data_IF_013208955053
#
_entry.id   IF_013208955053
#
_cell.length_a   1.000
_cell.length_b   1.000
_cell.length_c   1.000
_cell.angle_alpha   90.00
_cell.angle_beta   90.00
_cell.angle_gamma   90.00
#
_symmetry.space_group_name_H-M   'P 1'
#
loop_
_entity.id
_entity.type
_entity.pdbx_description
1 polymer ?
#
# COMPACT_ATOMS: atom_id res chain seq x y z
N UNK A 1 -36.70 29.58 -41.64
CA UNK A 1 -36.99 28.65 -39.64
C UNK A 1 -35.71 28.49 -39.68
N UNK A 2 -35.32 29.60 -38.84
CA UNK A 2 -34.11 30.00 -38.18
C UNK A 2 -33.50 29.09 -36.94
N UNK A 3 -32.95 27.79 -36.68
CA UNK A 3 -32.72 26.98 -35.86
C UNK A 3 -31.23 27.22 -35.44
N UNK A 4 -31.37 27.94 -34.06
CA UNK A 4 -30.62 28.37 -33.24
C UNK A 4 -30.14 26.79 -32.22
N UNK A 5 -29.06 26.78 -32.63
CA UNK A 5 -28.17 25.65 -32.01
C UNK A 5 -27.66 25.91 -30.64
N UNK A 6 -28.32 25.83 -29.34
CA UNK A 6 -27.52 25.96 -27.75
C UNK A 6 -26.32 25.41 -27.99
N UNK A 7 -25.09 25.55 -27.25
CA UNK A 7 -23.95 24.98 -26.99
C UNK A 7 -24.32 24.84 -25.53
N UNK A 8 -24.14 23.22 -25.27
CA UNK A 8 -24.47 22.27 -24.51
C UNK A 8 -22.85 22.81 -23.96
N UNK A 9 -23.24 23.77 -22.24
CA UNK A 9 -21.83 24.10 -21.54
C UNK A 9 -21.28 22.48 -20.65
N UNK A 10 -20.87 21.83 -21.26
CA UNK A 10 -20.13 20.79 -20.37
C UNK A 10 -19.05 21.55 -19.11
N UNK A 11 -19.47 21.96 -18.52
CA UNK A 11 -18.74 22.69 -17.24
C UNK A 11 -18.42 21.47 -15.97
N UNK A 12 -17.55 21.10 -15.42
CA UNK A 12 -17.17 21.15 -13.90
C UNK A 12 -17.68 20.58 -13.36
N UNK A 13 -16.80 19.01 -13.58
CA UNK A 13 -15.78 18.10 -12.53
C UNK A 13 -14.98 17.95 -11.87
N UNK A 14 -14.41 18.20 -12.79
CA UNK A 14 -12.50 18.23 -12.21
C UNK A 14 -12.31 19.01 -11.33
N UNK A 15 -13.23 19.74 -10.53
CA UNK A 15 -12.55 20.56 -9.11
C UNK A 15 -12.98 19.68 -7.82
N UNK A 16 -13.86 18.59 -7.42
CA UNK A 16 -14.10 17.80 -6.73
C UNK A 16 -12.95 16.71 -6.35
N UNK A 17 -12.01 16.61 -7.41
CA UNK A 17 -11.44 14.99 -7.07
C UNK A 17 -10.06 15.81 -6.75
N UNK A 18 -9.57 16.96 -6.71
CA UNK A 18 -7.84 17.96 -6.67
C UNK A 18 -8.70 18.20 -5.03
N UNK A 19 -9.68 18.71 -4.51
CA UNK A 19 -9.91 18.94 -3.15
C UNK A 19 -9.89 17.85 -2.15
N UNK A 20 -10.68 16.52 -2.53
CA UNK A 20 -10.57 15.50 -1.85
C UNK A 20 -8.88 15.05 -1.82
N UNK A 21 -8.06 14.78 -3.24
CA UNK A 21 -6.66 14.86 -2.25
C UNK A 21 -5.79 15.88 -1.58
N UNK A 22 -6.21 16.96 -2.08
CA UNK A 22 -5.58 18.15 -0.60
C UNK A 22 -5.98 17.92 0.46
N UNK A 23 -7.31 17.34 0.85
CA UNK A 23 -7.77 16.50 2.02
C UNK A 23 -7.13 15.36 2.69
N UNK A 24 -6.92 14.50 1.96
CA UNK A 24 -6.33 13.58 2.27
C UNK A 24 -5.17 13.57 2.50
N UNK A 25 -4.37 14.02 1.82
CA UNK A 25 -2.41 14.84 2.28
C UNK A 25 -2.92 15.31 3.36
N UNK A 26 -3.98 16.46 3.78
CA UNK A 26 -3.33 17.02 5.40
C UNK A 26 -3.95 15.92 6.43
N UNK A 27 -4.91 15.20 6.01
CA UNK A 27 -5.38 13.46 7.02
C UNK A 27 -4.00 13.21 7.41
N UNK A 28 -3.27 12.39 6.36
CA UNK A 28 -2.24 11.92 6.55
C UNK A 28 -1.05 13.07 7.25
N UNK A 29 -1.12 14.35 7.16
CA UNK A 29 0.05 14.83 7.82
C UNK A 29 0.06 14.84 9.45
N UNK A 30 -1.68 15.37 9.49
CA UNK A 30 -2.29 15.06 11.04
C UNK A 30 -1.73 13.85 11.40
N UNK A 31 -2.20 12.73 11.00
CA UNK A 31 -2.17 11.22 11.46
C UNK A 31 -0.28 11.28 11.53
N UNK A 32 0.52 11.36 11.10
CA UNK A 32 1.68 11.80 10.82
C UNK A 32 2.07 12.32 12.08
N UNK A 33 1.67 13.62 12.89
CA UNK A 33 1.78 14.05 13.81
C UNK A 33 1.36 13.94 15.12
N UNK A 34 0.44 12.79 14.93
CA UNK A 34 -0.62 12.70 16.08
C UNK A 34 0.04 12.01 17.50
N UNK A 35 -0.16 11.78 18.45
CA UNK A 35 0.01 11.75 19.85
C UNK A 35 -0.20 9.94 19.95
N UNK A 36 -0.73 9.77 19.02
CA UNK A 36 -1.47 8.28 19.02
C UNK A 36 -0.19 7.14 18.30
N UNK A 37 0.90 7.92 17.69
CA UNK A 37 1.98 7.53 17.74
C UNK A 37 3.42 8.04 18.24
N UNK A 38 4.05 6.16 18.69
CA UNK A 38 5.14 6.94 19.57
C UNK A 38 6.42 7.45 18.87
N UNK A 39 7.11 7.91 19.60
CA UNK A 39 8.45 8.59 18.77
C UNK A 39 8.92 8.10 17.97
N UNK A 40 9.18 6.72 18.09
CA UNK A 40 9.87 5.38 17.39
C UNK A 40 9.39 5.37 16.06
N UNK A 41 7.73 5.45 16.17
CA UNK A 41 7.15 5.34 14.97
C UNK A 41 7.23 6.48 13.69
N UNK A 42 7.10 7.94 14.73
CA UNK A 42 7.31 9.31 14.22
C UNK A 42 8.78 9.39 13.48
N UNK A 43 9.94 8.82 14.23
CA UNK A 43 11.41 8.93 13.30
C UNK A 43 11.40 8.49 11.81
N UNK A 44 10.49 6.92 12.11
CA UNK A 44 10.52 6.41 10.85
C UNK A 44 9.66 7.13 9.43
N UNK A 45 9.50 8.02 9.59
CA UNK A 45 8.70 8.79 9.00
C UNK A 45 9.67 9.18 7.70
N UNK A 46 11.04 9.62 8.19
CA UNK A 46 11.94 10.27 7.21
C UNK A 46 11.97 9.50 6.52
N UNK A 47 12.62 8.06 6.65
CA UNK A 47 12.72 6.52 5.61
C UNK A 47 11.90 6.18 4.74
N UNK A 48 10.06 6.46 5.63
CA UNK A 48 8.84 5.53 5.06
C UNK A 48 8.38 6.56 4.29
N UNK A 49 8.82 7.63 4.02
CA UNK A 49 7.99 9.08 3.40
C UNK A 49 6.59 9.02 3.19
N UNK A 50 5.82 8.44 4.13
CA UNK A 50 4.20 8.07 4.39
C UNK A 50 3.37 8.74 3.55
N UNK A 51 3.27 10.00 3.40
CA UNK A 51 2.59 11.21 2.47
C UNK A 51 2.81 11.14 0.72
N UNK A 52 3.93 11.02 0.48
CA UNK A 52 4.52 10.71 -0.29
C UNK A 52 4.12 9.50 -1.35
N UNK A 53 4.44 8.86 -0.80
CA UNK A 53 4.41 7.30 -1.04
C UNK A 53 2.72 7.00 -1.46
N UNK A 54 1.79 7.53 -0.25
CA UNK A 54 0.39 7.27 -0.15
C UNK A 54 -0.10 8.36 -1.52
N UNK A 55 0.21 9.30 -1.65
CA UNK A 55 -0.16 10.18 -2.57
C UNK A 55 0.18 9.98 -4.33
N UNK A 56 1.99 8.75 -4.30
CA UNK A 56 1.94 8.27 -5.33
C UNK A 56 0.88 6.93 -5.87
N UNK A 57 0.64 6.23 -4.58
CA UNK A 57 -0.51 5.33 -5.01
C UNK A 57 -1.90 6.13 -5.30
N UNK A 58 -1.86 7.03 -4.97
CA UNK A 58 -3.02 7.56 -5.52
C UNK A 58 -4.54 7.71 -4.22
N UNK A 59 -3.95 7.23 -3.22
CA UNK A 59 -5.13 6.98 -2.25
C UNK A 59 -5.70 8.22 -1.81
N UNK A 60 -7.04 8.17 -1.75
CA UNK A 60 -7.93 9.43 -1.18
C UNK A 60 -8.62 9.11 -0.31
N UNK A 61 -9.51 9.82 0.86
CA UNK A 61 -10.24 9.81 2.02
C UNK A 61 -11.55 9.04 1.90
N UNK A 62 -12.29 9.08 0.79
CA UNK A 62 -13.39 7.77 0.27
C UNK A 62 -13.04 6.44 -0.16
N UNK A 63 -11.53 6.27 -0.36
CA UNK A 63 -12.04 5.35 -0.51
C UNK A 63 -11.43 3.73 0.53
N UNK A 64 -12.29 2.10 -0.50
CA UNK A 64 -11.69 1.42 0.41
C UNK A 64 -10.24 0.70 0.10
N UNK A 65 -9.19 0.78 1.39
CA UNK A 65 -8.43 0.13 0.64
C UNK A 65 -8.51 -0.49 2.34
N UNK A 66 -7.11 -1.88 1.37
CA UNK A 66 -6.99 -3.27 1.93
C UNK A 66 -5.32 -3.07 2.10
N UNK A 67 -4.93 -3.08 3.73
CA UNK A 67 -3.63 -3.45 3.71
C UNK A 67 -3.32 -4.70 4.11
N UNK A 68 -2.18 -5.19 3.54
CA UNK A 68 -1.48 -6.77 3.60
C UNK A 68 -0.74 -6.49 4.40
N UNK A 69 -0.61 -7.33 5.71
CA UNK A 69 0.84 -7.44 6.40
C UNK A 69 0.48 -6.25 7.51
N UNK A 70 -0.30 -5.53 8.50
CA UNK A 70 -0.05 -4.36 9.11
C UNK A 70 0.92 -4.26 10.15
N UNK A 71 1.54 -5.29 10.23
CA UNK A 71 2.23 -5.67 11.53
C UNK A 71 2.28 -4.98 13.07
N UNK A 72 3.17 -3.94 13.23
CA UNK A 72 3.10 -2.85 14.23
C UNK A 72 1.50 -2.18 14.35
N UNK A 73 1.41 -2.29 12.99
CA UNK A 73 0.11 -1.29 12.82
C UNK A 73 0.76 0.38 12.27
N UNK A 74 1.93 0.11 11.48
CA UNK A 74 2.72 1.79 10.99
C UNK A 74 2.04 2.57 10.15
N UNK A 75 1.38 1.91 9.11
CA UNK A 75 0.74 2.74 8.19
C UNK A 75 -1.22 2.45 8.53
N UNK A 76 -1.62 1.89 9.31
CA UNK A 76 -2.58 1.56 10.24
C UNK A 76 -3.25 2.79 10.48
N UNK A 77 -1.53 3.29 11.56
CA UNK A 77 -2.03 4.53 12.42
C UNK A 77 -2.26 5.79 11.11
N UNK A 78 -1.78 5.87 10.16
CA UNK A 78 -1.82 6.73 9.44
C UNK A 78 -3.34 6.86 7.88
N UNK A 79 -3.34 5.36 7.97
CA UNK A 79 -4.49 5.18 7.09
C UNK A 79 -5.90 4.99 7.90
N UNK A 80 -5.99 4.49 8.86
CA UNK A 80 -7.56 4.21 10.07
C UNK A 80 -7.97 5.90 9.89
N UNK A 81 -7.19 6.70 10.61
CA UNK A 81 -7.92 8.45 10.97
C UNK A 81 -8.19 8.74 9.74
N UNK A 82 -7.25 9.03 8.83
CA UNK A 82 -7.42 9.14 7.26
C UNK A 82 -8.75 8.95 6.37
N UNK A 83 -9.07 7.76 6.76
CA UNK A 83 -10.38 6.60 5.52
C UNK A 83 -11.20 6.72 6.59
N UNK A 84 -11.31 7.71 8.46
CA UNK A 84 -12.66 6.91 9.48
C UNK A 84 -13.83 7.34 8.99
N UNK A 85 -13.92 8.46 8.10
CA UNK A 85 -15.16 9.11 8.11
C UNK A 85 -16.05 8.93 6.48
N UNK A 86 -15.15 9.12 5.24
CA UNK A 86 -15.37 8.86 3.97
C UNK A 86 -15.42 7.73 3.56
N UNK A 87 -14.14 6.62 3.57
CA UNK A 87 -13.44 5.58 3.15
C UNK A 87 -13.73 4.45 4.38
N UNK A 88 -12.75 3.36 3.88
CA UNK A 88 -12.81 2.13 4.86
C UNK A 88 -11.61 1.81 4.97
N UNK A 89 -10.99 1.08 5.66
CA UNK A 89 -9.57 0.50 6.10
C UNK A 89 -9.62 -0.99 6.02
N UNK A 90 -9.29 -1.92 5.47
CA UNK A 90 -9.58 -3.33 6.02
C UNK A 90 -8.09 -3.44 5.81
N UNK A 91 -8.13 -4.69 6.95
CA UNK A 91 -6.80 -5.56 7.14
C UNK A 91 -6.58 -6.76 6.96
N UNK A 92 -5.66 -7.49 6.31
CA UNK A 92 -5.73 -8.92 6.64
C UNK A 92 -4.39 -9.70 6.71
N UNK A 93 -3.88 -11.03 6.44
CA UNK A 93 -2.58 -11.57 6.77
C UNK A 93 -1.59 -10.95 8.66
N UNK A 94 -2.11 -11.88 9.17
CA UNK A 94 -1.14 -11.22 10.61
C UNK A 94 -1.67 -10.46 11.78
N UNK A 95 -3.18 -10.00 11.72
CA UNK A 95 -3.87 -9.04 12.16
C UNK A 95 -4.27 -9.19 13.73
N UNK A 96 -4.22 -10.67 14.11
CA UNK A 96 -4.33 -11.12 15.77
C UNK A 96 -4.05 -10.25 16.57
N UNK A 97 -2.64 -9.46 16.22
CA UNK A 97 -2.03 -8.99 17.79
C UNK A 97 -2.80 -7.67 17.80
N UNK A 98 -3.00 -7.23 16.35
CA UNK A 98 -3.90 -5.62 16.44
C UNK A 98 -5.10 -5.63 16.83
N UNK A 99 -5.88 -6.92 16.08
CA UNK A 99 -7.49 -7.06 17.09
C UNK A 99 -7.33 -6.84 18.78
N UNK A 100 -6.54 -7.49 18.84
CA UNK A 100 -6.45 -7.36 20.57
C UNK A 100 -6.30 -6.06 21.06
N UNK A 101 -5.41 -5.31 20.43
CA UNK A 101 -4.66 -4.03 20.84
C UNK A 101 -4.66 -2.75 20.65
N UNK A 102 -4.98 -2.44 19.18
CA UNK A 102 -4.79 -1.70 18.22
C UNK A 102 -6.33 -0.76 17.95
N UNK A 103 -6.59 -2.25 17.40
CA UNK A 103 -8.16 -1.71 16.84
C UNK A 103 -9.68 -1.94 17.91
N UNK A 104 -9.39 -2.02 18.92
CA UNK A 104 -10.06 -1.96 20.02
C UNK A 104 -10.06 -0.21 20.48
N UNK A 105 -9.93 0.67 20.06
CA UNK A 105 -9.51 2.12 20.39
C UNK A 105 -9.81 2.93 19.42
N UNK A 106 -10.59 4.08 19.39
CA UNK A 106 -10.50 4.97 19.15
C UNK A 106 -9.01 6.02 18.41
N UNK A 107 -8.50 5.97 17.35
CA UNK A 107 -10.07 5.95 15.82
C UNK A 107 -9.39 4.56 15.28
N UNK A 108 -9.38 3.76 15.61
CA UNK A 108 -9.43 2.60 14.88
C UNK A 108 -10.69 1.73 15.06
N UNK A 109 -11.46 2.28 15.92
CA UNK A 109 -12.44 0.91 16.15
C UNK A 109 -13.54 0.97 15.04
N UNK A 110 -13.33 1.68 13.69
CA UNK A 110 -13.86 1.43 12.39
C UNK A 110 -13.36 0.24 11.58
N UNK A 111 -11.95 0.21 11.78
CA UNK A 111 -10.93 -1.17 10.93
C UNK A 111 -11.96 -2.12 11.09
N UNK A 112 -11.88 -2.96 9.72
CA UNK A 112 -12.58 -4.28 9.71
C UNK A 112 -11.18 -5.31 9.28
N UNK A 113 -11.32 -6.79 9.54
CA UNK A 113 -10.65 -7.36 9.65
C UNK A 113 -11.28 -8.61 8.43
N UNK A 114 -10.42 -9.09 7.40
CA UNK A 114 -10.99 -9.60 6.62
C UNK A 114 -10.05 -10.65 5.96
N UNK A 115 -10.17 -12.15 5.66
CA UNK A 115 -9.54 -13.05 5.03
C UNK A 115 -8.99 -13.78 6.57
N UNK A 116 -7.87 -14.44 6.32
CA UNK A 116 -7.45 -14.79 7.52
C UNK A 116 -6.53 -14.07 8.44
N UNK A 117 -7.01 -13.84 10.04
CA UNK A 117 -5.71 -13.21 11.26
C UNK A 117 -4.60 -13.60 11.07
N UNK A 118 -4.14 -14.87 10.51
CA UNK A 118 -2.93 -15.59 10.09
C UNK A 118 -2.21 -15.69 9.04
N UNK A 119 -0.84 -15.88 8.54
CA UNK A 119 -0.43 -15.91 7.59
C UNK A 119 -1.02 -17.27 7.06
N UNK A 120 -2.05 -17.19 6.76
CA UNK A 120 -2.77 -18.24 6.21
C UNK A 120 -2.86 -17.94 4.45
N UNK A 121 -1.96 -18.69 3.61
CA UNK A 121 -2.18 -18.43 2.06
C UNK A 121 -3.14 -19.55 0.72
N UNK A 122 -3.19 -20.64 1.92
CA UNK A 122 -4.12 -21.42 1.18
C UNK A 122 -5.99 -21.15 0.92
N UNK A 123 -6.15 -21.37 -0.53
CA UNK A 123 -7.17 -21.26 -1.06
C UNK A 123 -7.76 -19.32 -0.23
N UNK A 124 -6.42 -18.82 -0.62
CA UNK A 124 -6.26 -17.18 0.00
C UNK A 124 -7.79 -16.03 -0.44
N UNK A 125 -8.93 -15.99 0.22
CA UNK A 125 -9.73 -15.12 -0.40
C UNK A 125 -10.12 -14.00 0.72
N UNK A 126 -9.85 -12.50 0.37
CA UNK A 126 -10.20 -11.72 1.55
C UNK A 126 -11.46 -11.25 1.69
N UNK A 127 -12.23 -12.26 0.79
CA UNK A 127 -14.36 -12.01 0.72
C UNK A 127 -14.49 -10.60 0.53
N UNK A 128 -14.20 -9.87 -0.11
CA UNK A 128 -14.33 -8.46 -0.46
C UNK A 128 -14.14 -8.49 -1.94
N UNK A 129 -15.06 -7.65 -2.55
CA UNK A 129 -15.02 -6.92 -4.17
C UNK A 129 -14.83 -5.72 -3.94
N UNK A 130 -14.49 -4.65 -5.06
CA UNK A 130 -14.95 -3.61 -5.01
C UNK A 130 -13.78 -2.92 -4.63
N UNK A 131 -12.98 -3.00 -3.52
CA UNK A 131 -11.93 -2.45 -3.27
C UNK A 131 -11.39 -1.13 -4.13
N UNK A 132 -10.80 -0.19 -3.59
CA UNK A 132 -10.54 0.78 -4.41
C UNK A 132 -9.09 0.65 -4.68
N UNK A 133 -7.67 0.14 -3.57
CA UNK A 133 -7.10 -0.40 -3.79
C UNK A 133 -6.31 -1.26 -2.50
N UNK A 134 -5.33 -1.95 -3.44
CA UNK A 134 -4.62 -3.26 -2.29
C UNK A 134 -3.19 -2.56 -1.85
N UNK A 135 -2.87 -2.34 -0.84
CA UNK A 135 -1.38 -2.39 -0.54
C UNK A 135 -0.38 -3.09 0.14
N UNK A 136 0.50 -3.50 -0.28
CA UNK A 136 1.93 -4.09 0.98
C UNK A 136 2.78 -3.31 0.60
N UNK A 137 3.54 -3.42 2.15
CA UNK A 137 4.77 -2.16 2.42
C UNK A 137 5.28 -3.53 2.78
N UNK A 138 6.95 -3.95 2.63
CA UNK A 138 8.17 -4.42 2.94
C UNK A 138 7.91 -6.14 3.61
N UNK A 139 6.63 -6.41 2.39
CA UNK A 139 6.54 -8.06 3.08
C UNK A 139 6.35 -8.76 2.21
N UNK A 140 6.38 -8.47 0.57
CA UNK A 140 6.27 -8.88 -0.92
C UNK A 140 7.22 -10.49 -0.60
N UNK A 141 8.44 -9.70 0.19
CA UNK A 141 9.80 -10.87 0.34
C UNK A 141 9.68 -11.34 1.44
N UNK A 142 8.56 -11.78 1.95
CA UNK A 142 8.65 -13.15 3.55
C UNK A 142 7.79 -13.76 3.26
N UNK A 143 7.05 -14.09 1.40
CA UNK A 143 6.49 -14.87 0.95
C UNK A 143 7.36 -15.83 -0.14
N UNK A 144 6.80 -17.20 0.18
CA UNK A 144 6.82 -18.14 -0.99
C UNK A 144 6.40 -17.50 -2.60
N UNK A 145 6.94 -18.64 -3.09
CA UNK A 145 6.25 -17.94 -4.49
C UNK A 145 4.94 -18.44 -5.05
N UNK A 146 4.91 -19.87 -4.27
CA UNK A 146 2.82 -20.37 -3.86
C UNK A 146 2.34 -18.74 -3.64
N UNK A 147 2.64 -18.49 -2.52
CA UNK A 147 2.21 -17.77 -1.59
C UNK A 147 2.04 -16.12 -2.11
N UNK A 148 2.60 -15.53 -2.77
CA UNK A 148 2.61 -14.57 -3.59
C UNK A 148 1.95 -14.85 -4.85
N UNK A 149 1.92 -16.03 -5.70
CA UNK A 149 0.62 -16.37 -6.33
C UNK A 149 -0.26 -16.25 -6.03
N UNK A 150 -0.77 -16.67 -5.03
CA UNK A 150 -2.29 -16.88 -4.51
C UNK A 150 -2.73 -15.40 -3.78
N UNK A 151 -1.67 -14.63 -2.94
CA UNK A 151 -1.65 -12.92 -2.56
C UNK A 151 -2.02 -11.84 -3.61
N UNK A 152 -1.44 -12.40 -5.09
CA UNK A 152 -1.54 -11.82 -6.52
C UNK A 152 -3.09 -11.66 -6.98
N UNK A 153 -3.42 -12.89 -6.45
CA UNK A 153 -4.80 -13.44 -7.35
C UNK A 153 -5.82 -12.87 -6.35
N UNK A 154 -5.53 -13.08 -5.33
CA UNK A 154 -6.59 -12.79 -4.25
C UNK A 154 -6.73 -10.52 -4.52
N UNK A 155 -5.58 -10.43 -4.39
CA UNK A 155 -5.61 -8.65 -4.08
C UNK A 155 -6.61 -8.59 -6.10
N UNK A 156 -6.09 -9.07 -6.83
CA UNK A 156 -6.84 -8.88 -7.94
C UNK A 156 -7.85 -9.13 -7.92
N UNK A 157 -8.53 -10.45 -7.71
CA UNK A 157 -9.93 -10.54 -7.05
C UNK A 157 -10.49 -9.37 -6.43
N UNK A 158 -10.27 -9.05 -5.51
CA UNK A 158 -10.69 -8.04 -4.29
C UNK A 158 -11.07 -6.80 -5.09
N UNK A 159 -10.10 -5.95 -5.95
CA UNK A 159 -9.87 -4.86 -6.28
C UNK A 159 -11.19 -4.55 -7.36
N UNK A 160 -12.09 -3.41 -7.52
CA UNK A 160 -12.95 -2.69 -8.56
C UNK A 160 -12.23 -3.22 -9.58
N UNK A 161 -13.09 -3.10 -11.40
CA UNK A 161 -11.70 -2.50 -12.51
C UNK A 161 -11.25 -0.91 -11.80
N UNK A 162 -10.07 -0.71 -12.49
CA UNK A 162 -9.35 0.19 -12.19
C UNK A 162 -8.89 0.60 -10.68
N UNK A 163 -9.15 0.11 -9.77
CA UNK A 163 -8.56 -0.48 -8.73
C UNK A 163 -6.75 -0.50 -8.38
N UNK A 164 -6.27 -0.11 -7.47
CA UNK A 164 -4.85 -0.01 -7.90
C UNK A 164 -4.22 -0.94 -6.62
N UNK A 165 -3.03 -1.80 -7.21
CA UNK A 165 -2.23 -2.01 -6.08
C UNK A 165 -0.86 -2.07 -6.09
N UNK A 166 -0.48 -1.27 -4.80
CA UNK A 166 0.58 -0.47 -4.22
C UNK A 166 1.64 -1.31 -3.23
N UNK A 167 2.83 -1.54 -3.94
CA UNK A 167 3.74 -2.48 -3.70
C UNK A 167 5.29 -1.54 -3.28
N UNK A 168 5.59 -1.84 -2.30
CA UNK A 168 7.11 -1.29 -1.44
C UNK A 168 7.83 -2.42 -0.86
N UNK A 169 9.15 -2.60 -1.89
CA UNK A 169 10.08 -3.52 -0.97
C UNK A 169 11.24 -3.18 -1.17
N UNK A 170 11.79 -3.96 -0.34
CA UNK A 170 13.70 -3.83 -0.26
C UNK A 170 14.58 -4.10 -1.56
N UNK A 171 14.97 -3.52 -2.17
CA UNK A 171 15.65 -3.90 -3.46
C UNK A 171 16.91 -4.89 -3.34
N UNK A 172 16.78 -6.05 -4.20
CA UNK A 172 17.71 -6.64 -4.55
C UNK A 172 17.70 -6.63 -6.29
N UNK A 173 19.33 -6.87 -6.33
CA UNK A 173 19.62 -7.05 -7.96
C UNK A 173 18.65 -7.94 -9.21
N UNK A 174 18.26 -7.46 -9.81
CA UNK A 174 17.81 -8.47 -11.20
C UNK A 174 18.65 -9.99 -10.93
N UNK A 175 17.80 -10.94 -11.04
CA UNK A 175 18.49 -12.53 -11.00
C UNK A 175 19.67 -12.89 -10.33
N UNK A 176 20.04 -11.74 -8.56
CA UNK A 176 20.97 -11.91 -7.99
C UNK A 176 20.41 -13.36 -7.24
N UNK A 177 21.74 -14.74 -7.18
CA UNK A 177 21.31 -15.60 -6.02
C UNK A 177 20.59 -15.32 -4.87
N UNK A 178 19.95 -15.57 -3.64
CA UNK A 178 20.00 -16.05 -2.61
C UNK A 178 20.75 -16.32 -1.47
N UNK A 179 21.35 -14.92 -0.90
CA UNK A 179 22.14 -15.49 0.67
C UNK A 179 21.72 -14.92 1.47
N UNK A 180 22.53 -15.32 2.40
CA UNK A 180 22.50 -14.72 4.47
C UNK A 180 22.21 -13.44 4.58
N UNK A 181 22.59 -12.27 3.01
CA UNK A 181 22.68 -10.90 3.44
C UNK A 181 21.33 -10.54 2.44
N UNK A 182 20.89 -11.31 1.59
CA UNK A 182 19.54 -10.86 0.60
C UNK A 182 18.35 -11.11 1.00
N UNK A 183 18.23 -11.91 1.69
CA UNK A 183 17.30 -12.88 1.99
C UNK A 183 15.51 -11.97 2.25
N UNK A 184 16.03 -10.52 3.22
CA UNK A 184 14.49 -9.69 3.12
C UNK A 184 14.77 -8.75 2.03
N UNK A 185 15.27 -8.87 1.13
CA UNK A 185 15.50 -8.10 -0.53
C UNK A 185 14.52 -8.64 -1.42
N UNK A 186 14.11 -8.13 -2.32
CA UNK A 186 13.18 -9.00 -3.37
C UNK A 186 13.71 -8.04 -4.97
N UNK A 187 13.78 -8.77 -5.83
CA UNK A 187 13.98 -8.36 -7.45
C UNK A 187 12.65 -7.50 -7.94
N UNK A 188 12.78 -6.33 -8.21
CA UNK A 188 11.73 -6.15 -8.81
C UNK A 188 11.18 -6.29 -10.20
N UNK A 189 12.13 -6.61 -10.67
CA UNK A 189 11.41 -7.46 -12.13
C UNK A 189 10.95 -8.69 -11.82
N UNK A 190 11.13 -9.58 -11.08
CA UNK A 190 10.37 -10.74 -10.57
C UNK A 190 9.08 -10.20 -10.16
N UNK A 191 9.03 -9.43 -8.88
CA UNK A 191 7.44 -9.13 -8.80
C UNK A 191 6.96 -8.22 -9.88
N UNK A 192 7.57 -7.27 -10.56
CA UNK A 192 6.32 -6.50 -11.84
C UNK A 192 5.83 -8.09 -12.91
N UNK A 193 6.98 -9.09 -13.19
CA UNK A 193 6.36 -10.63 -13.25
C UNK A 193 5.25 -10.73 -12.85
N UNK A 194 5.50 -11.26 -11.44
CA UNK A 194 4.36 -12.03 -10.98
C UNK A 194 3.28 -11.54 -10.25
N UNK A 195 3.79 -9.81 -10.33
CA UNK A 195 1.93 -9.14 -10.21
C UNK A 195 0.98 -9.16 -11.58
N UNK A 196 1.81 -9.00 -13.03
CA UNK A 196 1.21 -9.26 -14.11
C UNK A 196 0.82 -10.02 -14.37
N UNK A 197 1.36 -11.63 -13.95
CA UNK A 197 0.56 -12.99 -13.96
C UNK A 197 -0.57 -12.83 -13.44
N UNK A 198 -0.77 -11.98 -12.50
CA UNK A 198 -2.29 -12.05 -11.91
C UNK A 198 -3.06 -11.35 -12.62
N UNK A 199 -2.88 -10.88 -13.65
CA UNK A 199 -3.52 -9.95 -14.50
C UNK A 199 -3.82 -8.31 -14.33
N UNK A 200 -2.83 -8.33 -13.85
CA UNK A 200 -2.53 -6.54 -13.21
C UNK A 200 -1.35 -5.51 -14.54
N UNK A 201 -1.79 -4.42 -14.54
CA UNK A 201 -0.57 -3.60 -15.61
C UNK A 201 0.15 -2.65 -14.60
N UNK A 202 1.30 -2.84 -14.53
CA UNK A 202 2.34 -1.86 -14.12
C UNK A 202 1.80 -0.42 -14.70
N UNK A 203 1.33 0.63 -13.98
CA UNK A 203 1.22 2.02 -14.42
C UNK A 203 2.23 3.07 -14.46
N UNK A 204 2.67 2.62 -12.96
CA UNK A 204 3.85 3.65 -12.88
C UNK A 204 5.14 3.09 -11.79
N UNK A 205 6.36 4.04 -11.34
CA UNK A 205 7.38 3.63 -10.79
C UNK A 205 7.55 4.65 -9.95
N UNK A 206 8.13 4.84 -8.32
CA UNK A 206 8.84 5.47 -8.21
C UNK A 206 10.23 5.72 -7.60
N UNK A 207 11.06 6.76 -7.45
CA UNK A 207 11.98 6.30 -6.76
C UNK A 207 12.15 7.64 -5.34
N UNK A 208 11.31 7.74 -4.63
CA UNK A 208 10.59 8.12 -3.43
C UNK A 208 11.79 7.18 -2.56
N UNK A 209 11.66 6.11 -2.50
CA UNK A 209 12.70 5.08 -1.46
C UNK A 209 14.41 5.01 -2.11
N UNK A 210 14.73 5.15 -3.35
CA UNK A 210 16.07 5.09 -3.63
C UNK A 210 17.24 5.70 -2.80
N UNK A 211 17.93 4.45 -2.75
CA UNK A 211 19.36 4.98 -1.73
C UNK A 211 20.82 4.83 -2.54
N UNK A 212 21.13 5.77 -2.64
CA UNK A 212 22.14 5.41 -3.37
C UNK A 212 23.76 4.52 -2.45
N UNK A 213 23.28 5.10 -1.16
CA UNK A 213 24.46 4.17 -0.36
C UNK A 213 24.06 3.21 0.30
N UNK A 214 22.85 2.39 -0.55
CA UNK A 214 22.52 1.18 -0.36
C UNK A 214 23.26 -0.01 -1.10
N UNK A 215 24.18 0.07 -1.34
CA UNK A 215 24.87 -1.23 -1.75
C UNK A 215 24.33 -2.46 -2.12
N UNK A 216 23.23 -2.59 -1.82
CA UNK A 216 22.26 -4.04 -1.77
C UNK A 216 23.33 -5.36 -1.54
N UNK A 217 24.04 -5.23 -0.75
CA UNK A 217 24.85 -6.15 -0.61
C UNK A 217 24.85 -6.72 1.01
N UNK A 218 23.79 -5.83 2.26
CA UNK A 218 23.97 -6.12 3.23
C UNK A 218 22.43 -6.30 3.83
N UNK A 219 21.84 -7.27 4.38
CA UNK A 219 21.20 -7.40 5.38
C UNK A 219 20.47 -6.02 6.04
N UNK A 220 19.17 -5.99 5.49
CA UNK A 220 18.32 -4.79 5.99
C UNK A 220 18.42 -3.77 7.23
N UNK A 221 18.73 -5.37 8.09
CA UNK A 221 18.69 -5.06 10.03
C UNK A 221 19.97 -4.83 10.06
N UNK A 222 21.27 -4.79 8.86
CA UNK A 222 22.70 -4.66 9.52
C UNK A 222 22.58 -2.95 10.11
N UNK A 223 23.32 -2.69 11.31
CA UNK A 223 23.70 -1.40 11.81
C UNK A 223 23.94 -0.55 10.68
N UNK A 224 24.51 -0.78 9.74
CA UNK A 224 24.67 0.36 8.86
C UNK A 224 24.33 0.54 7.44
N UNK A 225 23.05 -0.77 7.33
CA UNK A 225 21.32 -0.21 6.40
C UNK A 225 20.08 0.19 7.23
N UNK A 226 20.12 -0.25 8.72
CA UNK A 226 18.80 -0.20 9.26
C UNK A 226 18.65 1.24 9.49
N UNK A 227 17.39 1.35 8.21
CA UNK A 227 16.97 3.00 8.11
C UNK A 227 17.12 3.92 7.04
N UNK A 228 17.67 3.04 6.11
CA UNK A 228 18.38 3.43 5.41
C UNK A 228 18.71 2.64 3.99
N UNK A 229 17.68 2.02 3.65
CA UNK A 229 17.62 0.32 2.72
C UNK A 229 17.07 1.18 1.18
N UNK A 230 17.51 1.09 0.39
CA UNK A 230 16.68 0.99 -0.80
C UNK A 230 15.96 -0.12 -1.20
N UNK A 231 14.48 0.71 -1.53
CA UNK A 231 13.38 0.26 -2.00
C UNK A 231 12.52 0.61 -3.51
N UNK A 232 12.43 -0.44 -3.62
CA UNK A 232 11.65 -0.15 -5.00
C UNK A 232 9.99 0.34 -5.29
N UNK A 233 9.48 1.10 -5.65
CA UNK A 233 7.71 1.78 -5.53
C UNK A 233 7.23 1.10 -6.56
N UNK A 234 6.47 0.53 -6.25
CA UNK A 234 5.59 0.28 -8.07
C UNK A 234 4.30 0.21 -7.65
N UNK A 235 3.36 0.81 -8.57
CA UNK A 235 2.35 0.83 -8.96
C UNK A 235 1.41 0.45 -10.24
N UNK A 236 0.81 -0.69 -9.96
CA UNK A 236 -0.10 -1.51 -10.36
C UNK A 236 -1.63 -1.35 -10.48
N UNK A 237 -2.37 -1.55 -11.57
CA UNK A 237 -3.97 -1.19 -11.98
C UNK A 237 -4.29 -2.41 -12.20
N UNK A 238 -5.80 -3.01 -12.24
CA UNK A 238 -6.62 -3.64 -12.29
C UNK A 238 -7.03 -3.32 -13.43
N UNK A 239 -6.93 -3.55 -14.82
CA UNK A 239 -7.62 -3.08 -16.05
C UNK A 239 -9.58 -3.31 -15.74
N UNK A 240 -9.55 -2.19 -16.79
CA UNK A 240 -10.86 -1.45 -16.70
C UNK A 240 -11.83 -2.67 -17.36
#
# INVERSE_FOLDING_TARGET
>A
MRKIFLPLIMASTLCSTTLIAVEFSQSIKQAMSSDIRTDNEKARDRNRQPEATLAFFGIKGDMKVLELVPGGGWYTKLLAPALRDNGKLYLSLGTKRLKESLLTKSPFDKVELVGSEAYDFENLDFNLNDLDAVLTFRNYHNFDENERISVNKAAYKALKPGGVYGVVDHTRRHMQKKNDENGRRFDPVLAIKEVQQAGFVLVDYSNLHYKIDDELRFEVGRKTVRGNSDRFTLLFKKPE
#
